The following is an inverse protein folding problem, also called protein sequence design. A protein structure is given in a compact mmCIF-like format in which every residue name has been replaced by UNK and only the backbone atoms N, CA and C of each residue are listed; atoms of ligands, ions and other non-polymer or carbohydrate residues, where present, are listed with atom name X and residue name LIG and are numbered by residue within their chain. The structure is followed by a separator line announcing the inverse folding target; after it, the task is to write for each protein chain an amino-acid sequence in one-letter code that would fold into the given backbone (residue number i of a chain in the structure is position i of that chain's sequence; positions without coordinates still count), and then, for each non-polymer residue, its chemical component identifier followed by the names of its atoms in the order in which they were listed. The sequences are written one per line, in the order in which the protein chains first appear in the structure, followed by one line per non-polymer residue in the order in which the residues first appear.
data_IF_694410108871
#
_entry.id   IF_694410108871
#
_cell.length_a   1.000
_cell.length_b   1.000
_cell.length_c   1.000
_cell.angle_alpha   90.00
_cell.angle_beta   90.00
_cell.angle_gamma   90.00
#
_symmetry.space_group_name_H-M   'P 1'
#
loop_
_entity.id
_entity.type
_entity.pdbx_description
1 polymer ?
#
# COMPACT_ATOMS: atom_id res chain seq x y z
N UNK A 1 0.54 29.75 -22.04
CA UNK A 1 0.36 31.00 -21.14
C UNK A 1 1.31 31.63 -20.15
N UNK A 2 2.27 30.17 -19.71
CA UNK A 2 4.07 30.74 -18.97
C UNK A 2 4.87 31.26 -19.42
N UNK A 3 5.20 31.40 -20.96
CA UNK A 3 6.01 31.10 -21.90
C UNK A 3 7.32 32.34 -21.47
N UNK A 4 6.57 33.17 -21.48
CA UNK A 4 7.04 34.49 -21.03
C UNK A 4 7.17 35.27 -19.42
N UNK A 5 6.27 34.15 -18.56
CA UNK A 5 6.57 34.98 -17.42
C UNK A 5 7.84 34.67 -16.86
N UNK A 6 8.86 35.71 -16.20
CA UNK A 6 9.92 35.12 -15.32
C UNK A 6 9.36 34.99 -13.58
N UNK A 7 8.17 34.68 -13.41
CA UNK A 7 7.53 34.24 -12.28
C UNK A 7 6.91 33.12 -12.71
N UNK A 8 7.26 32.13 -13.31
CA UNK A 8 6.69 31.15 -13.77
C UNK A 8 7.37 29.77 -13.09
N UNK A 9 6.90 29.20 -12.50
CA UNK A 9 7.68 28.04 -12.01
C UNK A 9 7.53 26.77 -12.39
N UNK A 10 7.58 26.71 -13.97
CA UNK A 10 7.27 26.05 -14.94
C UNK A 10 8.85 26.39 -15.29
N UNK A 11 9.49 26.11 -14.92
CA UNK A 11 11.39 25.29 -15.67
C UNK A 11 11.54 24.77 -15.63
N UNK A 12 13.00 24.47 -16.26
CA UNK A 12 14.02 23.16 -16.40
C UNK A 12 14.19 22.76 -15.04
N UNK A 13 15.19 23.29 -14.03
CA UNK A 13 15.15 23.17 -12.48
C UNK A 13 14.03 22.72 -11.92
N UNK A 14 12.82 23.07 -11.79
CA UNK A 14 11.64 21.92 -11.21
C UNK A 14 10.91 21.03 -12.00
N UNK A 15 11.08 21.07 -12.93
CA UNK A 15 11.00 20.11 -13.93
C UNK A 15 11.81 18.97 -13.52
N UNK A 16 13.27 19.09 -13.64
CA UNK A 16 13.82 17.75 -13.12
C UNK A 16 13.88 17.70 -11.59
N UNK A 17 13.64 18.13 -11.01
CA UNK A 17 13.52 17.83 -9.39
C UNK A 17 11.92 17.40 -9.06
N UNK A 18 10.63 17.79 -10.22
CA UNK A 18 9.44 16.83 -9.86
C UNK A 18 9.73 15.54 -10.49
N UNK A 19 10.88 15.28 -11.46
CA UNK A 19 10.69 14.17 -12.37
C UNK A 19 11.69 13.72 -11.54
N UNK A 20 12.76 13.42 -10.21
CA UNK A 20 13.00 13.06 -9.35
C UNK A 20 12.45 12.37 -8.61
N UNK A 21 11.49 13.67 -7.79
CA UNK A 21 10.65 13.25 -6.91
C UNK A 21 9.46 12.14 -7.42
N UNK A 22 9.09 12.29 -8.32
CA UNK A 22 7.86 10.77 -8.81
C UNK A 22 8.57 9.57 -9.32
N UNK A 23 10.43 9.19 -8.99
CA UNK A 23 11.25 8.47 -9.62
C UNK A 23 11.12 7.59 -8.32
N UNK A 24 11.73 8.43 -7.29
CA UNK A 24 11.83 8.25 -5.70
C UNK A 24 10.11 7.48 -5.04
N UNK A 25 9.34 8.69 -5.38
CA UNK A 25 8.59 7.88 -4.15
C UNK A 25 7.49 7.12 -5.10
N UNK A 26 7.54 6.95 -6.90
CA UNK A 26 6.85 5.83 -7.38
C UNK A 26 7.22 4.55 -7.58
N UNK A 27 9.01 4.53 -7.02
CA UNK A 27 9.66 3.30 -7.23
C UNK A 27 9.41 2.34 -5.78
N UNK A 28 10.17 2.88 -5.13
CA UNK A 28 10.39 2.45 -3.87
C UNK A 28 8.94 1.53 -2.90
N UNK A 29 8.23 3.27 -2.90
CA UNK A 29 7.04 2.38 -2.16
C UNK A 29 6.17 0.97 -2.62
N UNK A 30 5.89 1.29 -4.30
CA UNK A 30 5.09 0.18 -4.75
C UNK A 30 5.94 -0.76 -4.42
N UNK A 31 7.50 -0.74 -4.62
CA UNK A 31 8.29 -2.00 -4.74
C UNK A 31 8.10 -2.82 -3.42
N UNK A 32 8.48 -2.11 -2.44
CA UNK A 32 8.43 -2.82 -0.96
C UNK A 32 6.88 -3.67 -0.74
N UNK A 33 6.00 -2.58 -1.07
CA UNK A 33 4.60 -3.47 -0.79
C UNK A 33 4.43 -4.66 -1.83
N UNK A 34 4.79 -4.66 -2.59
CA UNK A 34 4.70 -5.62 -3.47
C UNK A 34 5.72 -7.08 -2.90
N UNK A 35 6.62 -7.10 -2.75
CA UNK A 35 7.66 -7.95 -1.71
C UNK A 35 7.16 -7.99 -0.49
N UNK A 36 6.22 -7.03 0.10
CA UNK A 36 5.55 -7.56 1.63
C UNK A 36 4.75 -8.37 0.83
N UNK A 37 3.81 -8.16 0.13
CA UNK A 37 2.77 -8.76 -0.21
C UNK A 37 2.55 -10.40 -0.43
N UNK A 38 4.21 -10.50 -1.71
CA UNK A 38 4.52 -11.91 -1.56
C UNK A 38 4.57 -12.73 -0.05
N UNK A 39 5.61 -11.71 0.39
CA UNK A 39 6.27 -12.76 1.37
C UNK A 39 4.70 -13.14 2.26
N UNK A 40 4.11 -11.91 2.61
CA UNK A 40 2.93 -12.43 3.05
C UNK A 40 1.68 -13.43 2.39
N UNK A 41 1.81 -13.81 1.68
CA UNK A 41 0.83 -14.80 0.74
C UNK A 41 1.74 -16.03 1.00
N UNK A 42 3.24 -16.35 0.98
CA UNK A 42 4.18 -17.47 0.97
C UNK A 42 3.75 -17.69 2.88
N UNK A 43 3.78 -16.42 3.61
CA UNK A 43 3.48 -16.81 4.95
C UNK A 43 1.45 -17.45 5.35
N UNK A 44 1.24 -17.20 4.33
CA UNK A 44 -0.48 -17.36 4.45
C UNK A 44 -1.07 -18.29 3.04
N UNK A 45 -0.64 -19.58 2.98
CA UNK A 45 -1.04 -20.12 1.83
C UNK A 45 -2.56 -20.09 1.76
N UNK A 46 -3.03 -20.76 2.98
CA UNK A 46 -4.22 -20.28 2.83
C UNK A 46 -5.37 -19.30 2.13
N UNK A 47 -4.26 -17.77 2.13
CA UNK A 47 -4.84 -16.87 1.66
C UNK A 47 -4.79 -17.13 -0.03
N UNK A 48 -3.09 -16.91 -0.47
CA UNK A 48 -3.12 -17.27 -2.07
C UNK A 48 -4.18 -17.94 -2.37
N UNK A 49 -4.02 -19.32 -2.23
CA UNK A 49 -5.64 -20.28 -2.90
C UNK A 49 -6.60 -19.24 -3.00
N UNK A 50 -7.03 -18.31 -1.73
CA UNK A 50 -8.34 -17.80 -2.57
C UNK A 50 -8.16 -16.64 -3.28
N UNK A 51 -7.01 -16.21 -3.47
CA UNK A 51 -6.71 -15.21 -4.82
C UNK A 51 -6.43 -15.93 -5.83
N UNK A 52 -5.84 -17.28 -5.80
CA UNK A 52 -6.05 -17.89 -7.17
C UNK A 52 -7.25 -18.58 -7.57
N UNK A 53 -8.45 -19.06 -6.61
CA UNK A 53 -9.65 -19.28 -6.97
C UNK A 53 -9.94 -18.24 -7.69
N UNK A 54 -10.20 -16.72 -7.25
CA UNK A 54 -11.18 -15.58 -7.75
C UNK A 54 -10.49 -15.22 -8.87
N UNK A 55 -9.19 -15.23 -9.04
CA UNK A 55 -8.04 -15.45 -10.52
C UNK A 55 -9.10 -16.00 -11.36
N UNK A 56 -9.17 -17.06 -11.01
CA UNK A 56 -9.57 -18.49 -11.94
C UNK A 56 -10.88 -18.41 -12.29
N UNK A 57 -11.84 -17.76 -11.39
CA UNK A 57 -13.22 -17.61 -11.88
C UNK A 57 -13.45 -16.77 -12.27
N UNK A 58 -12.81 -15.05 -12.14
CA UNK A 58 -13.28 -14.02 -13.01
C UNK A 58 -12.35 -14.02 -14.20
N UNK A 59 -11.15 -13.94 -14.09
CA UNK A 59 -10.39 -13.76 -15.41
C UNK A 59 -10.09 -15.13 -15.84
N UNK A 60 -10.06 -16.60 -14.92
CA UNK A 60 -9.00 -17.98 -16.02
C UNK A 60 -7.59 -17.02 -16.16
N UNK A 61 -7.08 -18.65 -17.34
CA UNK A 61 -5.91 -18.43 -17.95
C UNK A 61 -5.80 -17.46 -18.71
N UNK A 62 -6.55 -17.54 -19.47
CA UNK A 62 -6.26 -17.06 -21.11
C UNK A 62 -6.81 -15.58 -21.53
N UNK A 63 -6.50 -14.67 -20.37
CA UNK A 63 -6.72 -13.19 -20.31
C UNK A 63 -6.27 -12.74 -19.65
N UNK A 64 -5.52 -11.42 -19.68
CA UNK A 64 -4.60 -10.75 -19.21
C UNK A 64 -5.25 -10.36 -18.23
N UNK A 65 -5.37 -9.86 -16.50
CA UNK A 65 -5.78 -9.16 -15.78
C UNK A 65 -6.00 -7.61 -15.86
N UNK A 66 -6.90 -7.16 -15.82
CA UNK A 66 -7.24 -5.59 -16.31
C UNK A 66 -8.15 -4.97 -14.67
N UNK A 67 -8.01 -3.78 -15.04
CA UNK A 67 -8.92 -3.22 -14.09
C UNK A 67 -10.73 -3.57 -14.04
N UNK A 68 -10.74 -3.58 -15.08
CA UNK A 68 -12.21 -3.61 -14.83
C UNK A 68 -12.63 -5.35 -14.18
N UNK A 69 -11.66 -5.91 -13.87
CA UNK A 69 -11.62 -7.28 -12.97
C UNK A 69 -12.00 -7.04 -11.30
N UNK A 70 -10.84 -5.84 -11.24
CA UNK A 70 -10.84 -5.62 -10.10
C UNK A 70 -12.19 -5.22 -8.95
N UNK A 71 -13.04 -4.66 -9.98
CA UNK A 71 -14.57 -4.43 -9.12
C UNK A 71 -15.50 -6.31 -8.98
N UNK A 72 -15.11 -6.81 -9.32
CA UNK A 72 -15.44 -8.03 -9.28
C UNK A 72 -14.81 -9.37 -8.35
N UNK A 73 -13.14 -8.56 -7.87
CA UNK A 73 -12.31 -9.51 -7.03
C UNK A 73 -12.49 -8.99 -5.62
N UNK A 74 -13.56 -9.25 -5.26
CA UNK A 74 -13.64 -8.30 -3.39
C UNK A 74 -12.71 -8.78 -2.51
N UNK A 75 -12.17 -9.74 -2.83
CA UNK A 75 -11.11 -10.66 -1.73
C UNK A 75 -9.85 -10.68 -1.97
N UNK A 76 -9.64 -10.34 -3.23
CA UNK A 76 -8.33 -9.49 -4.02
C UNK A 76 -7.90 -8.32 -3.21
N UNK A 77 -9.00 -7.41 -3.64
CA UNK A 77 -8.60 -6.00 -2.90
C UNK A 77 -8.86 -6.02 -1.52
N UNK A 78 -9.41 -7.30 -0.95
CA UNK A 78 -9.40 -6.96 0.60
C UNK A 78 -7.76 -7.52 0.96
N UNK A 79 -7.44 -8.49 0.30
CA UNK A 79 -5.92 -8.86 0.54
C UNK A 79 -4.82 -7.62 0.11
N UNK A 80 -4.69 -6.96 -0.71
CA UNK A 80 -4.31 -5.72 -1.03
C UNK A 80 -4.66 -4.90 0.02
N UNK A 81 -5.24 -4.47 0.43
CA UNK A 81 -5.78 -3.26 1.21
C UNK A 81 -5.37 -3.88 2.78
N UNK A 82 -5.05 -4.95 3.06
CA UNK A 82 -4.82 -5.84 4.28
C UNK A 82 -3.52 -5.71 4.51
N UNK A 83 -2.68 -6.36 2.64
CA UNK A 83 -1.22 -5.69 2.74
C UNK A 83 -0.93 -4.33 3.09
N UNK A 84 -1.15 -3.66 2.77
CA UNK A 84 -0.71 -1.97 2.90
C UNK A 84 -1.15 -1.95 4.23
N UNK A 85 -2.30 -1.80 4.86
CA UNK A 85 -2.46 -1.48 6.21
C UNK A 85 -1.60 -2.30 7.46
N UNK A 86 -1.76 -4.00 7.51
CA UNK A 86 -0.32 -4.82 8.08
C UNK A 86 0.89 -4.43 8.00
N UNK A 87 1.50 -3.92 6.94
CA UNK A 87 2.47 -3.69 7.26
C UNK A 87 2.84 -2.13 7.23
N UNK A 88 1.71 -1.14 7.26
CA UNK A 88 2.20 0.23 7.53
C UNK A 88 3.21 1.08 7.09
N UNK A 89 3.86 0.86 5.72
CA UNK A 89 4.98 1.13 5.02
C UNK A 89 5.63 2.59 5.77
N UNK A 90 4.66 3.27 5.82
CA UNK A 90 5.14 4.78 6.74
C UNK A 90 4.66 5.33 7.61
N UNK A 91 4.74 4.96 8.70
CA UNK A 91 4.28 4.80 10.23
C UNK A 91 4.16 6.11 10.59
N UNK A 92 4.94 6.81 10.49
CA UNK A 92 4.82 8.23 10.87
C UNK A 92 4.72 9.50 9.46
N UNK A 93 4.19 8.83 8.37
CA UNK A 93 4.10 9.39 7.25
C UNK A 93 5.42 10.49 7.00
N UNK A 94 5.25 11.42 6.26
CA UNK A 94 6.20 12.46 6.16
C UNK A 94 5.93 13.91 6.78
N UNK A 95 6.92 14.57 7.33
CA UNK A 95 6.22 15.36 8.21
C UNK A 95 5.65 16.52 7.78
N UNK A 96 4.92 17.28 8.29
CA UNK A 96 3.90 18.52 7.74
C UNK A 96 4.50 19.76 8.80
N UNK A 97 4.08 20.97 8.06
CA UNK A 97 4.13 21.81 9.16
C UNK A 97 2.96 22.96 8.78
N UNK A 98 2.82 23.85 10.17
CA UNK A 98 1.31 24.18 9.96
C UNK A 98 1.69 25.95 9.14
N UNK A 99 0.83 26.36 8.53
CA UNK A 99 0.83 27.24 7.12
C UNK A 99 0.78 28.47 8.08
N UNK A 100 0.24 28.40 9.14
CA UNK A 100 -0.29 29.76 9.96
C UNK A 100 -0.20 29.42 11.87
N UNK A 101 -0.31 31.02 12.74
CA UNK A 101 -0.77 30.13 13.76
C UNK A 101 -1.99 29.38 13.63
N UNK A 102 -2.10 28.22 14.28
CA UNK A 102 -3.31 27.84 14.06
C UNK A 102 -4.21 27.04 15.46
N UNK A 103 -5.07 27.76 15.99
CA UNK A 103 -5.35 26.86 17.38
C UNK A 103 -6.27 25.13 16.89
N UNK A 104 -5.02 24.38 17.82
CA UNK A 104 -5.92 22.97 17.43
C UNK A 104 -6.46 22.58 18.90
N UNK A 105 -7.16 22.11 19.11
CA UNK A 105 -7.87 21.91 20.14
C UNK A 105 -8.07 22.69 21.02
N UNK A 106 -7.46 22.54 22.93
CA UNK A 106 -6.95 23.39 23.77
C UNK A 106 -5.79 24.53 23.26
N UNK A 107 -4.84 23.83 21.95
CA UNK A 107 -3.46 24.38 22.03
C UNK A 107 -3.33 25.72 20.79
N UNK A 108 -2.38 26.54 21.01
CA UNK A 108 -2.10 27.42 20.01
C UNK A 108 -0.54 26.63 19.41
N UNK A 109 -1.14 26.38 17.88
CA UNK A 109 0.14 25.68 17.25
C UNK A 109 1.00 27.07 16.11
N UNK A 110 2.17 27.55 16.52
CA UNK A 110 2.81 29.26 15.84
C UNK A 110 3.02 28.44 14.50
N UNK A 111 2.95 29.23 13.63
CA UNK A 111 3.31 29.16 12.03
C UNK A 111 4.56 28.42 12.26
N UNK A 112 4.99 27.34 11.48
CA UNK A 112 6.24 26.46 10.69
C UNK A 112 6.75 25.76 11.67
N UNK A 113 5.56 25.48 12.99
CA UNK A 113 5.74 24.50 13.78
C UNK A 113 5.37 22.57 13.18
N UNK A 114 6.21 21.90 13.18
CA UNK A 114 6.55 20.35 11.90
C UNK A 114 5.21 19.36 13.14
N UNK A 115 4.64 18.49 12.24
CA UNK A 115 3.57 18.11 12.79
C UNK A 115 3.85 16.70 12.28
N UNK A 116 4.13 15.84 12.76
CA UNK A 116 4.43 14.06 12.30
C UNK A 116 3.01 13.43 12.34
N UNK A 117 1.97 12.66 11.25
CA UNK A 117 1.13 12.28 11.23
C UNK A 117 0.99 10.95 11.24
N UNK A 118 0.82 10.40 12.61
CA UNK A 118 0.82 9.02 13.08
C UNK A 118 -0.01 8.11 12.19
N UNK A 119 0.47 7.70 11.16
CA UNK A 119 -0.64 6.28 9.89
C UNK A 119 -0.76 5.51 10.81
N UNK A 120 0.40 4.72 11.56
CA UNK A 120 0.12 3.93 12.53
C UNK A 120 -0.86 3.48 13.13
N UNK A 121 -1.41 4.88 13.88
CA UNK A 121 -2.41 5.24 15.10
C UNK A 121 -3.43 4.88 14.42
N UNK A 122 -3.82 5.02 13.17
CA UNK A 122 -5.26 4.52 12.53
C UNK A 122 -5.47 3.21 11.81
N UNK A 123 -4.32 2.76 11.39
CA UNK A 123 -4.11 1.42 10.38
C UNK A 123 -3.75 0.34 11.11
N UNK A 124 -3.61 1.04 12.65
CA UNK A 124 -3.75 -0.03 13.53
C UNK A 124 -4.31 -0.45 14.70
N UNK A 125 -5.47 0.88 14.48
CA UNK A 125 -6.88 1.56 15.83
C UNK A 125 -7.65 -0.05 15.92
N UNK A 126 -7.54 -1.01 16.92
CA UNK A 126 -7.79 -2.32 17.26
C UNK A 126 -9.51 -2.05 17.57
N UNK A 127 -10.34 -1.07 17.80
CA UNK A 127 -11.74 -0.90 17.09
C UNK A 127 -12.11 -1.21 16.00
N UNK A 128 -11.48 -0.57 15.37
CA UNK A 128 -11.56 -0.63 13.31
C UNK A 128 -10.83 -1.96 13.24
N UNK A 129 -10.00 -2.53 13.28
CA UNK A 129 -9.02 -3.66 13.11
C UNK A 129 -9.19 -4.42 14.51
N UNK A 130 -9.88 -5.37 14.43
CA UNK A 130 -9.46 -6.60 15.77
C UNK A 130 -8.63 -7.66 15.55
N UNK A 131 -7.52 -7.13 16.53
CA UNK A 131 -5.92 -8.11 16.55
C UNK A 131 -5.38 -7.31 15.43
N UNK A 132 -5.07 -6.01 15.54
CA UNK A 132 -4.65 -5.20 14.49
C UNK A 132 -2.95 -5.50 13.98
N UNK A 133 -2.19 -5.91 14.57
CA UNK A 133 -1.16 -6.68 14.31
C UNK A 133 -1.14 -8.58 13.74
N UNK A 134 -2.19 -8.96 13.51
CA UNK A 134 -2.24 -9.84 12.43
C UNK A 134 -2.85 -9.82 11.05
N UNK A 135 -2.36 -10.32 10.25
CA UNK A 135 -2.97 -10.04 8.89
C UNK A 135 -3.91 -11.05 8.76
N UNK A 136 -4.89 -10.30 8.11
CA UNK A 136 -6.70 -11.10 7.88
C UNK A 136 -7.02 -10.04 7.07
N UNK A 137 -7.23 -10.73 6.62
CA UNK A 137 -8.38 -9.93 4.70
C UNK A 137 -9.67 -9.98 4.88
N UNK A 138 -10.00 -10.46 5.92
CA UNK A 138 -11.43 -10.40 6.89
C UNK A 138 -11.66 -8.74 7.27
N UNK A 139 -10.50 -8.01 7.36
CA UNK A 139 -10.29 -6.80 7.82
C UNK A 139 -11.05 -6.02 6.72
N UNK A 140 -10.69 -6.43 5.56
CA UNK A 140 -11.57 -5.65 4.48
C UNK A 140 -12.67 -6.20 3.70
N UNK A 141 -13.59 -6.89 4.91
CA UNK A 141 -14.18 -8.39 4.15
C UNK A 141 -15.43 -7.80 5.05
N UNK A 142 -17.19 -7.83 4.62
CA UNK A 142 -18.36 -7.86 5.00
C UNK A 142 -18.88 -8.73 5.43
N UNK A 143 -19.92 -8.92 5.92
CA UNK A 143 -20.25 -10.59 6.12
C UNK A 143 -20.68 -11.41 5.17
N UNK A 144 -20.88 -11.05 3.72
CA UNK A 144 -21.29 -11.66 2.31
C UNK A 144 -19.97 -11.66 1.70
N UNK A 145 -18.55 -11.21 2.17
CA UNK A 145 -17.57 -11.67 1.36
C UNK A 145 -17.41 -10.46 0.65
N UNK A 146 -17.79 -9.25 0.70
CA UNK A 146 -18.08 -7.94 -0.13
C UNK A 146 -16.93 -6.97 -0.09
N UNK A 147 -16.35 -6.13 -0.30
CA UNK A 147 -15.33 -5.00 0.10
C UNK A 147 -15.65 -4.51 1.24
N UNK A 148 -15.35 -4.47 2.02
CA UNK A 148 -15.94 -3.60 3.00
C UNK A 148 -14.72 -2.28 2.97
N UNK A 149 -15.34 -0.74 3.22
CA UNK A 149 -14.75 0.44 2.67
C UNK A 149 -14.43 1.05 4.61
N UNK A 150 -13.75 1.69 4.68
CA UNK A 150 -13.62 2.26 6.09
C UNK A 150 -12.58 3.71 5.84
N UNK A 151 -12.53 4.45 6.65
CA UNK A 151 -12.15 5.91 6.71
C UNK A 151 -10.68 5.93 7.23
N UNK A 152 -10.54 4.53 8.15
CA UNK A 152 -9.35 4.11 9.08
C UNK A 152 -8.51 3.63 8.22
N UNK A 153 -8.62 2.88 6.54
CA UNK A 153 -7.83 2.68 5.51
C UNK A 153 -7.28 4.40 4.54
N UNK A 154 -6.09 4.85 5.50
CA UNK A 154 -5.61 5.57 4.77
C UNK A 154 -3.64 5.54 4.42
N UNK A 155 -3.64 4.52 4.18
CA UNK A 155 -2.31 4.43 3.99
C UNK A 155 -1.59 5.32 2.88
N UNK A 156 -1.73 5.79 1.74
CA UNK A 156 -1.48 7.28 1.78
C UNK A 156 -2.15 8.54 2.41
N UNK A 157 -2.60 8.58 3.30
CA UNK A 157 -2.32 9.65 3.64
C UNK A 157 -3.92 10.38 3.31
N UNK A 158 -4.15 11.80 3.76
CA UNK A 158 -5.38 12.18 4.23
C UNK A 158 -4.98 13.66 3.46
N UNK A 159 -6.35 14.23 2.88
CA UNK A 159 -6.35 16.19 3.14
C UNK A 159 -5.18 16.64 1.75
N UNK A 160 -4.81 17.75 1.83
CA UNK A 160 -4.23 18.00 0.71
C UNK A 160 -3.00 17.95 0.34
N UNK A 161 -2.53 16.58 1.15
CA UNK A 161 -0.63 15.99 0.86
C UNK A 161 -1.06 14.50 1.01
N UNK A 162 -2.31 14.00 0.19
CA UNK A 162 -2.74 13.05 0.02
C UNK A 162 -1.55 12.35 -1.08
N UNK A 163 -1.60 11.43 -1.41
CA UNK A 163 -0.23 10.06 -2.02
C UNK A 163 -0.80 10.91 -3.50
N UNK A 164 -0.35 12.10 -4.39
CA UNK A 164 -0.38 12.01 -5.60
C UNK A 164 -0.44 11.04 -6.77
N UNK A 165 0.19 10.11 -6.06
CA UNK A 165 0.48 8.59 -6.73
C UNK A 165 -0.53 7.40 -6.18
N UNK A 166 -1.26 7.45 -5.38
CA UNK A 166 -2.57 6.99 -5.02
C UNK A 166 -3.27 5.80 -6.08
N UNK A 167 -3.94 6.54 -6.83
CA UNK A 167 -4.02 6.02 -8.62
C UNK A 167 -3.06 5.07 -9.12
N UNK A 168 -2.16 5.34 -9.58
CA UNK A 168 -1.40 4.92 -10.28
C UNK A 168 -0.60 3.32 -9.47
N UNK A 169 -0.41 3.33 -7.97
CA UNK A 169 0.38 2.47 -7.02
C UNK A 169 -1.20 1.61 -6.77
N UNK A 170 -2.57 1.95 -6.73
CA UNK A 170 -3.29 0.93 -6.56
C UNK A 170 -3.65 0.19 -7.93
N UNK A 171 -3.06 0.85 -8.95
CA UNK A 171 -3.35 -0.18 -10.18
C UNK A 171 -2.26 -0.72 -10.48
N UNK A 172 -0.70 -0.38 -10.29
CA UNK A 172 0.40 -1.19 -10.36
C UNK A 172 0.10 -2.57 -9.14
N UNK A 173 -0.10 -2.33 -7.59
CA UNK A 173 -0.02 -3.27 -7.18
C UNK A 173 -1.08 -4.01 -7.37
N UNK A 174 -2.45 -3.73 -8.11
CA UNK A 174 -3.62 -4.91 -8.05
C UNK A 174 -3.18 -5.74 -9.69
N UNK A 175 -3.11 -4.96 -10.75
CA UNK A 175 -2.33 -5.31 -11.81
C UNK A 175 -1.08 -6.62 -11.56
N UNK A 176 0.43 -6.71 -11.16
CA UNK A 176 1.38 -6.72 -11.08
C UNK A 176 1.24 -8.13 -9.91
N UNK A 177 -0.02 -8.26 -8.63
CA UNK A 177 0.08 -8.88 -7.86
C UNK A 177 -0.72 -10.04 -8.94
N UNK A 178 -2.17 -9.58 -9.31
CA UNK A 178 -2.98 -10.76 -10.23
C UNK A 178 -1.64 -11.59 -11.32
N UNK A 179 -1.57 -10.61 -12.27
CA UNK A 179 -0.77 -11.24 -13.33
C UNK A 179 0.47 -12.29 -12.51
N UNK A 180 1.20 -11.94 -11.97
CA UNK A 180 1.92 -13.35 -10.71
C UNK A 180 1.41 -14.86 -10.67
N UNK A 181 0.21 -14.21 -9.92
CA UNK A 181 -0.71 -15.21 -9.44
C UNK A 181 -1.64 -16.10 -10.33
N UNK A 182 -2.33 -15.34 -11.45
CA UNK A 182 -2.57 -15.84 -12.41
C UNK A 182 -1.84 -16.96 -13.10
N UNK A 183 0.00 -16.63 -13.10
CA UNK A 183 1.02 -17.49 -13.56
C UNK A 183 1.79 -18.67 -12.64
N UNK A 184 1.76 -17.90 -11.08
CA UNK A 184 2.81 -18.94 -10.65
C UNK A 184 1.92 -18.70 -9.14
N UNK A 185 2.69 -20.35 -8.85
CA UNK A 185 1.67 -20.46 -7.37
C UNK A 185 3.88 -20.06 -6.57
N UNK A 186 3.50 -19.61 -5.56
CA UNK A 186 4.49 -18.80 -4.91
C UNK A 186 4.89 -19.99 -3.39
N UNK A 187 6.47 -20.56 -3.77
CA UNK A 187 7.11 -21.21 -2.56
C UNK A 187 7.67 -21.33 -1.70
N UNK A 188 8.10 -21.02 -0.90
CA UNK A 188 9.10 -20.12 0.18
C UNK A 188 10.18 -21.54 -0.15
N UNK A 189 11.37 -21.27 0.20
CA UNK A 189 12.39 -22.29 0.72
C UNK A 189 12.79 -22.78 1.98
N UNK A 190 11.56 -22.74 3.31
CA UNK A 190 11.62 -23.11 4.67
C UNK A 190 9.93 -23.35 4.40
N UNK A 191 9.88 -23.87 5.71
CA UNK A 191 8.29 -24.05 6.08
C UNK A 191 7.35 -22.23 6.47
N UNK A 192 6.47 -22.49 5.78
CA UNK A 192 5.53 -20.91 6.04
C UNK A 192 5.21 -20.62 7.52
N UNK A 193 5.53 -21.22 8.00
CA UNK A 193 5.49 -20.71 9.48
C UNK A 193 6.69 -20.42 10.22
N UNK A 194 8.02 -20.84 9.51
CA UNK A 194 9.36 -20.18 9.41
C UNK A 194 9.24 -18.80 9.16
N UNK A 195 8.66 -18.27 8.12
CA UNK A 195 8.73 -17.27 7.02
C UNK A 195 8.61 -15.71 8.36
N UNK A 196 9.99 -14.81 8.73
CA UNK A 196 9.73 -13.82 9.88
C UNK A 196 9.51 -12.76 8.51
N UNK A 197 7.54 -12.14 8.97
CA UNK A 197 6.91 -10.93 8.52
C UNK A 197 7.30 -9.77 8.90
N UNK A 198 7.78 -9.58 10.45
CA UNK A 198 8.59 -8.42 11.16
C UNK A 198 9.23 -7.31 10.63
N UNK A 199 8.46 -6.60 10.44
CA UNK A 199 9.71 -5.35 9.65
C UNK A 199 11.03 -5.57 10.58
N UNK A 200 12.00 -4.74 9.67
CA UNK A 200 12.96 -4.82 9.49
C UNK A 200 13.01 -2.96 9.84
N UNK A 201 13.48 -2.09 11.42
CA UNK A 201 12.74 -1.02 11.05
C UNK A 201 14.49 -0.09 9.99
N UNK A 202 14.26 0.30 8.98
CA UNK A 202 15.37 1.18 8.89
C UNK A 202 14.60 2.77 8.79
N UNK A 203 14.81 3.36 9.73
CA UNK A 203 14.32 4.70 9.66
C UNK A 203 12.92 4.73 9.43
N UNK A 204 12.48 6.00 8.02
CA UNK A 204 11.28 6.03 7.71
C UNK A 204 10.19 5.24 6.99
N UNK A 205 11.21 4.21 6.57
CA UNK A 205 10.11 3.21 5.98
C UNK A 205 10.30 1.94 6.22
N UNK A 206 8.99 1.36 6.71
CA UNK A 206 9.32 0.14 6.91
C UNK A 206 9.24 -1.11 5.79
N UNK A 207 10.62 -1.70 6.04
CA UNK A 207 11.11 -2.85 4.91
C UNK A 207 10.78 -4.20 4.99
N UNK A 208 10.78 -5.33 4.21
CA UNK A 208 10.48 -6.71 4.63
C UNK A 208 11.61 -7.27 4.74
N UNK A 209 12.06 -8.32 5.92
CA UNK A 209 13.38 -8.89 6.12
C UNK A 209 13.77 -9.81 4.70
N UNK A 210 15.15 -9.63 4.48
CA UNK A 210 15.19 -10.44 3.26
C UNK A 210 14.43 -11.79 3.26
N UNK A 211 14.13 -12.36 1.67
CA UNK A 211 13.69 -13.78 1.63
C UNK A 211 13.91 -14.40 0.67
N UNK A 212 13.65 -15.24 0.18
CA UNK A 212 13.48 -16.24 -1.50
C UNK A 212 12.28 -16.85 -1.34
N UNK A 213 11.90 -16.85 -2.41
CA UNK A 213 11.17 -17.95 -3.01
C UNK A 213 11.17 -18.64 -4.26
N UNK A 214 10.76 -19.50 -4.66
CA UNK A 214 10.27 -20.10 -6.11
C UNK A 214 9.07 -19.53 -6.59
N UNK A 215 8.76 -19.31 -7.73
CA UNK A 215 8.00 -19.09 -8.96
C UNK A 215 7.66 -20.73 -9.46
N UNK A 216 6.25 -21.22 -8.64
CA UNK A 216 6.15 -22.84 -9.77
C UNK A 216 5.15 -22.34 -10.67
N UNK A 217 5.41 -22.56 -11.95
CA UNK A 217 4.28 -22.11 -13.39
C UNK A 217 2.67 -22.73 -12.56
N UNK A 218 1.79 -22.41 -13.30
CA UNK A 218 0.18 -22.92 -12.53
C UNK A 218 -0.19 -23.23 -13.95
#
# INVERSE_FOLDING_TARGET
QEKHNPMSEFDLENLAVCGSNLFVAGTETTSSTLRYGLLLLMKHPEVEAKVHEEIDSVIGHNQRPSLKDKMKMPYTEAVLNEIQRYITLLPSNLPHAVTKDTKFRQYVIPKGTTVLPLLSSVLLDCKEFPNPETFDPGHFLDKNGSLRKTDYFIPFSLGKRACVGEGLARVELFLFLTTILQNFSLKPLVEPRELETRPLVTGLLTVPPPFKLRLLPR
#
